data_IF_515988106969
#
_entry.id   IF_515988106969
#
_cell.length_a   1.000
_cell.length_b   1.000
_cell.length_c   1.000
_cell.angle_alpha   90.00
_cell.angle_beta   90.00
_cell.angle_gamma   90.00
#
_symmetry.space_group_name_H-M   'P 1'
#
loop_
_entity.id
_entity.type
_entity.pdbx_description
1 polymer ?
#
# COMPACT_ATOMS: atom_id res chain seq x y z
N UNK A 1 15.04 -2.69 23.04
CA UNK A 1 13.84 -2.17 24.09
C UNK A 1 12.85 -2.64 24.76
N UNK A 2 12.53 -3.41 25.63
CA UNK A 2 11.33 -3.85 25.45
C UNK A 2 9.74 -2.89 25.51
N UNK A 3 9.18 -2.92 24.53
CA UNK A 3 7.87 -2.00 24.32
C UNK A 3 7.32 -2.16 26.03
N UNK A 4 6.55 -0.85 26.05
CA UNK A 4 5.97 -0.71 27.51
C UNK A 4 4.46 -1.03 27.21
N UNK A 5 3.69 -2.33 28.39
CA UNK A 5 2.30 -2.44 28.26
C UNK A 5 1.36 -1.46 27.39
N UNK A 6 1.28 -0.18 27.84
CA UNK A 6 0.66 1.04 27.10
C UNK A 6 1.06 0.40 25.44
N UNK A 7 2.23 1.03 24.96
CA UNK A 7 2.63 0.68 23.47
C UNK A 7 2.15 -0.42 23.14
N UNK A 8 1.99 -1.72 23.71
CA UNK A 8 1.58 -2.99 22.96
C UNK A 8 0.22 -2.59 22.93
N UNK A 9 -0.35 -2.25 24.11
CA UNK A 9 -2.09 -1.85 23.78
C UNK A 9 -2.40 -1.03 22.63
N UNK A 10 -1.76 0.41 22.70
CA UNK A 10 -1.85 1.48 21.67
C UNK A 10 -1.91 0.33 19.99
N UNK A 11 -0.37 -0.04 19.99
CA UNK A 11 -0.06 -0.52 18.44
C UNK A 11 -1.53 -1.97 18.10
N UNK A 12 -1.97 -2.45 19.46
CA UNK A 12 -2.75 -3.70 19.15
C UNK A 12 -4.33 -3.22 18.50
N UNK A 13 -4.62 -1.80 19.62
CA UNK A 13 -5.93 -0.93 18.85
C UNK A 13 -5.68 -0.07 17.57
N UNK A 14 -4.59 0.51 17.68
CA UNK A 14 -4.73 0.86 16.74
C UNK A 14 -4.61 0.84 15.25
N UNK A 15 -2.89 0.34 14.77
CA UNK A 15 -2.65 -0.26 14.15
C UNK A 15 -3.32 -1.46 13.50
N UNK A 16 -4.16 -1.48 12.55
CA UNK A 16 -4.79 -2.44 11.69
C UNK A 16 -3.18 -3.47 11.21
N UNK A 17 -4.03 -4.60 10.49
CA UNK A 17 -3.59 -5.32 10.14
C UNK A 17 -3.91 -5.55 8.79
N UNK A 18 -3.79 -4.87 7.74
CA UNK A 18 -4.00 -5.04 6.29
C UNK A 18 -3.48 -6.58 5.98
N UNK A 19 -4.40 -7.26 5.71
CA UNK A 19 -3.74 -8.77 5.57
C UNK A 19 -3.25 -8.90 4.34
N UNK A 20 -1.47 -9.17 4.22
CA UNK A 20 -1.20 -9.32 3.15
C UNK A 20 -1.76 -10.74 2.06
N UNK A 21 -2.15 -9.73 1.38
CA UNK A 21 -2.71 -9.82 0.16
C UNK A 21 -1.88 -10.17 -1.10
N UNK A 22 -0.48 -10.24 -1.41
CA UNK A 22 -0.10 -9.85 -2.69
C UNK A 22 1.05 -11.10 -2.49
N UNK A 23 1.51 -12.00 -4.11
CA UNK A 23 2.13 -12.88 -4.14
C UNK A 23 3.47 -12.12 -4.80
N UNK A 24 4.81 -12.98 -4.53
CA UNK A 24 5.74 -12.05 -5.32
C UNK A 24 5.73 -11.49 -6.63
N UNK A 25 4.79 -12.12 -7.55
CA UNK A 25 5.09 -11.56 -9.03
C UNK A 25 3.69 -10.48 -9.20
N UNK A 26 2.52 -10.35 -8.00
CA UNK A 26 2.34 -8.99 -8.29
C UNK A 26 3.09 -8.27 -7.49
N UNK A 27 3.83 -7.94 -6.58
CA UNK A 27 4.74 -6.99 -5.80
C UNK A 27 5.87 -6.74 -7.09
N UNK A 28 6.36 -7.74 -8.19
CA UNK A 28 7.39 -7.22 -9.10
C UNK A 28 6.93 -7.09 -10.25
N UNK A 29 5.63 -6.92 -10.35
CA UNK A 29 4.81 -5.85 -11.45
C UNK A 29 4.58 -4.42 -11.03
N UNK A 30 4.86 -4.20 -9.90
CA UNK A 30 4.59 -2.92 -9.29
C UNK A 30 5.98 -2.13 -9.51
N UNK A 31 5.88 -0.70 -9.42
CA UNK A 31 7.03 -0.14 -9.47
C UNK A 31 7.36 0.36 -7.92
N UNK A 32 8.04 -0.98 -7.23
CA UNK A 32 8.29 -0.57 -5.64
C UNK A 32 9.94 -0.52 -5.47
N UNK A 33 9.74 0.46 -4.62
CA UNK A 33 11.02 1.41 -4.29
C UNK A 33 11.26 1.00 -2.83
N UNK A 34 13.03 0.92 -2.51
CA UNK A 34 13.29 0.54 -0.87
C UNK A 34 13.57 1.64 -0.25
N UNK A 35 13.78 2.15 0.23
CA UNK A 35 14.59 3.43 0.53
C UNK A 35 15.06 2.96 1.70
N UNK A 36 16.59 3.29 1.89
CA UNK A 36 17.56 2.50 2.68
C UNK A 36 17.70 3.46 3.82
N UNK A 37 17.31 3.69 4.77
CA UNK A 37 17.49 4.77 6.38
C UNK A 37 18.77 4.54 6.50
N UNK A 38 20.11 4.11 6.11
CA UNK A 38 21.38 4.08 6.31
C UNK A 38 21.98 3.44 7.86
N UNK A 39 21.00 2.92 8.33
CA UNK A 39 21.39 1.78 9.62
C UNK A 39 21.97 0.82 9.76
N UNK A 40 21.33 -0.55 9.83
CA UNK A 40 21.82 -1.67 9.63
C UNK A 40 21.58 -2.21 8.41
N UNK A 41 21.86 -2.35 7.17
CA UNK A 41 22.15 -3.11 5.46
C UNK A 41 21.56 -4.25 5.76
N UNK A 42 21.79 -5.20 6.61
CA UNK A 42 21.74 -6.33 6.80
C UNK A 42 20.19 -6.67 7.30
N UNK A 43 19.33 -5.84 7.74
CA UNK A 43 18.09 -6.00 7.97
C UNK A 43 17.07 -5.34 7.46
N UNK A 44 16.49 -6.15 7.18
CA UNK A 44 14.77 -5.90 6.39
C UNK A 44 14.12 -4.75 6.62
N UNK A 45 14.19 -4.31 7.69
CA UNK A 45 13.65 -3.16 8.62
C UNK A 45 14.13 -2.47 8.85
N UNK A 46 15.44 -2.18 7.65
CA UNK A 46 16.09 -0.70 7.45
C UNK A 46 15.80 -0.26 5.92
N UNK A 47 14.79 -0.99 5.29
CA UNK A 47 14.44 -0.28 4.27
C UNK A 47 12.65 -0.01 4.16
N UNK A 48 12.37 0.94 4.05
CA UNK A 48 11.08 1.68 3.69
C UNK A 48 10.73 1.66 2.55
N UNK A 49 9.51 -0.02 2.52
CA UNK A 49 8.86 -0.04 1.38
C UNK A 49 7.85 1.45 1.03
N UNK A 50 7.90 1.66 -0.39
CA UNK A 50 7.28 2.77 -0.97
C UNK A 50 6.72 2.60 -2.51
N UNK A 51 5.68 2.62 -2.95
CA UNK A 51 4.77 2.44 -4.61
C UNK A 51 5.24 3.84 -4.98
N UNK A 52 5.65 3.49 -5.84
CA UNK A 52 6.00 4.71 -6.89
C UNK A 52 5.22 4.78 -8.45
N UNK A 53 4.73 5.93 -8.47
CA UNK A 53 4.03 5.61 -9.11
C UNK A 53 4.38 7.29 -10.57
N UNK A 54 4.98 7.19 -11.43
CA UNK A 54 5.62 8.02 -11.76
C UNK A 54 4.70 8.60 -13.20
N UNK A 55 4.55 10.12 -13.36
CA UNK A 55 3.68 10.89 -14.41
C UNK A 55 4.01 10.40 -15.38
N UNK A 56 3.36 10.07 -16.39
CA UNK A 56 3.66 9.97 -18.10
C UNK A 56 4.59 10.91 -18.72
N UNK A 57 4.13 12.57 -18.47
CA UNK A 57 5.08 13.60 -18.79
C UNK A 57 5.88 14.06 -18.81
N UNK A 58 6.92 13.28 -17.34
CA UNK A 58 8.04 13.40 -16.65
C UNK A 58 7.84 14.57 -15.57
N UNK A 59 6.82 14.80 -14.62
CA UNK A 59 6.79 15.88 -14.07
C UNK A 59 7.78 16.46 -12.86
N UNK A 60 8.28 17.52 -12.78
CA UNK A 60 9.37 17.47 -11.75
C UNK A 60 8.97 17.86 -10.35
N UNK A 61 7.25 17.76 -10.23
CA UNK A 61 6.25 17.34 -9.14
C UNK A 61 6.36 15.87 -8.33
N UNK A 62 6.38 16.13 -7.31
CA UNK A 62 6.50 15.37 -6.36
C UNK A 62 4.86 15.07 -5.21
N UNK A 63 3.88 14.02 -5.16
CA UNK A 63 3.22 14.01 -3.80
C UNK A 63 3.89 12.55 -3.04
N UNK A 64 3.77 13.04 -1.80
CA UNK A 64 3.91 11.95 -0.87
C UNK A 64 2.42 11.82 -0.30
N UNK A 65 2.02 10.44 -0.53
CA UNK A 65 1.13 9.73 0.10
C UNK A 65 1.19 9.32 1.36
N UNK A 66 0.48 9.49 2.22
CA UNK A 66 0.42 8.68 3.73
C UNK A 66 -1.46 7.79 3.69
N UNK A 67 -1.24 7.01 3.67
CA UNK A 67 -2.87 6.16 3.34
C UNK A 67 -3.57 5.87 4.74
N UNK A 68 -4.64 5.41 4.72
CA UNK A 68 -5.60 5.43 5.97
C UNK A 68 -5.11 3.84 6.67
N UNK A 69 -5.80 3.92 7.87
CA UNK A 69 -5.37 2.71 8.52
C UNK A 69 -5.80 0.89 8.37
N UNK A 70 -6.76 1.11 7.44
CA UNK A 70 -6.54 -0.42 6.94
C UNK A 70 -6.60 -0.30 5.31
N UNK A 71 -5.53 0.19 5.47
CA UNK A 71 -5.02 0.51 3.60
C UNK A 71 -3.40 -0.37 3.52
N UNK A 72 -2.71 -0.15 2.48
CA UNK A 72 -1.55 -0.06 2.14
C UNK A 72 -1.01 0.67 1.09
N UNK A 73 0.29 0.80 0.42
CA UNK A 73 0.55 1.00 -0.70
C UNK A 73 -0.28 0.31 -1.70
N UNK A 74 -0.28 -1.06 -1.46
CA UNK A 74 -1.04 -1.03 -3.22
C UNK A 74 -2.45 -1.14 -3.39
N UNK A 75 -3.23 -1.11 -2.32
CA UNK A 75 -4.84 -0.51 -1.68
C UNK A 75 -5.04 0.68 -2.27
N UNK A 76 -4.16 1.69 -1.57
CA UNK A 76 -4.11 2.69 -2.20
C UNK A 76 -3.53 3.12 -3.64
N UNK A 77 -3.30 2.39 -4.58
CA UNK A 77 -2.49 2.53 -5.81
C UNK A 77 -3.54 3.35 -6.59
N UNK A 78 -4.68 2.73 -6.52
CA UNK A 78 -5.76 3.61 -7.61
C UNK A 78 -6.30 5.13 -7.12
N UNK A 79 -6.30 4.90 -5.84
CA UNK A 79 -6.64 6.76 -5.33
C UNK A 79 -5.45 7.47 -5.71
N UNK A 80 -4.21 7.04 -6.06
CA UNK A 80 -3.17 7.93 -6.35
C UNK A 80 -3.19 8.24 -7.44
N UNK A 81 -3.12 7.14 -8.38
CA UNK A 81 -3.25 6.67 -9.94
C UNK A 81 -3.67 8.65 -10.26
N UNK A 82 -5.24 8.84 -9.72
CA UNK A 82 -6.20 9.85 -10.02
C UNK A 82 -5.20 11.16 -9.54
N UNK A 83 -4.41 11.44 -8.16
CA UNK A 83 -4.13 12.27 -8.06
C UNK A 83 -2.57 12.74 -9.05
N UNK A 84 -1.79 11.42 -9.30
CA UNK A 84 -1.10 11.81 -10.85
C UNK A 84 -1.36 12.20 -11.96
N UNK A 85 -2.60 11.23 -12.42
CA UNK A 85 -2.99 11.96 -13.60
C UNK A 85 -3.81 13.79 -13.74
N UNK A 86 -4.50 13.78 -12.89
CA UNK A 86 -4.85 15.27 -12.69
C UNK A 86 -4.10 16.19 -12.07
N UNK A 87 -3.33 16.33 -11.79
CA UNK A 87 -2.10 16.70 -10.77
C UNK A 87 -1.04 16.94 -11.50
N UNK A 88 -0.52 15.81 -12.04
CA UNK A 88 0.78 15.73 -13.19
C UNK A 88 2.04 15.71 -12.52
N UNK A 89 1.87 14.99 -11.36
CA UNK A 89 2.55 14.86 -9.90
C UNK A 89 3.35 13.43 -10.04
N UNK A 90 4.64 12.61 -9.66
CA UNK A 90 5.21 11.81 -9.50
C UNK A 90 4.36 11.48 -8.12
N UNK A 91 3.57 10.30 -7.71
CA UNK A 91 3.31 10.18 -6.31
C UNK A 91 4.03 8.83 -6.10
N UNK A 92 4.68 8.87 -4.32
CA UNK A 92 5.12 8.05 -3.53
C UNK A 92 4.29 7.53 -2.69
N UNK A 93 3.61 6.81 -2.33
CA UNK A 93 2.87 5.99 -1.51
C UNK A 93 3.85 5.61 -0.41
N UNK A 94 4.11 5.71 0.90
CA UNK A 94 4.55 5.35 1.61
C UNK A 94 4.33 4.11 2.72
N UNK A 95 4.76 2.93 3.09
CA UNK A 95 4.25 1.98 3.57
C UNK A 95 4.78 1.70 5.12
N UNK A 96 3.75 1.84 6.15
CA UNK A 96 3.79 1.78 7.78
C UNK A 96 4.70 0.61 7.99
N UNK A 97 5.91 0.65 9.51
CA UNK A 97 6.17 -0.10 9.72
C UNK A 97 5.33 -1.44 10.24
N UNK A 98 5.25 -2.64 9.80
CA UNK A 98 4.28 -3.78 10.19
C UNK A 98 3.06 -3.68 9.35
N UNK A 99 3.11 -3.19 8.01
CA UNK A 99 2.46 -3.48 7.18
C UNK A 99 2.84 -3.98 6.13
N UNK A 100 2.06 -4.57 5.53
CA UNK A 100 1.99 -5.09 4.05
C UNK A 100 3.75 -5.53 4.22
N UNK A 101 4.63 -5.24 3.09
CA UNK A 101 5.78 -5.66 3.29
C UNK A 101 6.85 -4.88 3.59
N UNK A 102 6.34 -4.07 5.02
CA UNK A 102 7.37 -3.33 5.54
C UNK A 102 7.73 -4.70 6.75
N UNK A 103 8.87 -5.03 7.08
CA UNK A 103 9.15 -6.04 8.19
C UNK A 103 9.75 -5.54 9.09
N UNK A 104 8.84 -4.95 9.76
CA UNK A 104 9.14 -3.74 10.77
C UNK A 104 8.35 -3.69 12.25
N UNK A 105 8.23 -3.70 13.27
CA UNK A 105 7.65 -3.79 14.43
C UNK A 105 7.15 -2.27 14.33
N UNK A 106 5.40 -2.26 14.64
CA UNK A 106 4.33 -1.37 15.06
C UNK A 106 5.13 -0.24 15.22
N UNK A 107 4.71 0.74 14.96
CA UNK A 107 5.28 1.90 16.01
C UNK A 107 5.14 3.27 15.09
N UNK A 108 4.21 4.47 15.76
CA UNK A 108 4.06 5.87 15.22
C UNK A 108 5.43 6.53 15.32
N UNK A 109 6.35 6.81 16.23
CA UNK A 109 7.67 7.30 16.04
C UNK A 109 8.86 6.94 14.60
N UNK A 110 8.37 5.56 14.31
CA UNK A 110 9.05 5.37 13.35
C UNK A 110 8.40 5.72 11.76
N UNK A 111 7.13 5.79 12.26
CA UNK A 111 6.39 6.44 10.87
C UNK A 111 6.74 7.55 10.88
N UNK A 112 7.04 8.56 11.72
CA UNK A 112 7.42 9.47 11.82
C UNK A 112 8.70 9.83 11.34
N UNK A 113 9.60 9.54 11.81
CA UNK A 113 11.03 9.72 11.12
C UNK A 113 11.26 8.71 9.70
N UNK A 114 10.66 7.65 9.46
CA UNK A 114 10.62 7.41 7.58
C UNK A 114 10.05 8.57 6.98
N UNK A 115 9.08 8.94 7.29
CA UNK A 115 8.26 10.26 6.53
C UNK A 115 9.32 11.39 6.17
N UNK A 116 10.59 11.79 6.89
CA UNK A 116 11.31 12.45 6.74
C UNK A 116 12.78 12.05 6.04
N UNK A 117 12.78 10.76 6.19
CA UNK A 117 13.79 9.98 5.16
C UNK A 117 13.13 9.91 3.46
N UNK A 118 11.84 9.68 3.59
CA UNK A 118 11.37 9.72 2.10
C UNK A 118 11.64 10.96 1.52
N UNK A 119 11.00 12.34 2.34
CA UNK A 119 11.50 13.63 1.60
C UNK A 119 12.78 13.79 1.27
N UNK A 120 13.29 13.41 2.45
CA UNK A 120 14.84 13.99 1.59
C UNK A 120 15.54 12.93 0.70
N UNK A 121 14.76 11.88 0.32
CA UNK A 121 15.22 10.90 -0.87
C UNK A 121 14.86 11.31 -2.19
N UNK A 122 13.39 11.93 -1.75
CA UNK A 122 12.73 12.74 -3.14
C UNK A 122 13.53 14.19 -3.11
N UNK A 123 14.48 14.48 -2.82
CA UNK A 123 15.14 16.17 -2.56
C UNK A 123 16.90 15.71 -3.36
N UNK A 124 17.20 14.45 -2.32
CA UNK A 124 18.67 13.74 -2.88
C UNK A 124 18.60 12.84 -4.38
N UNK A 125 17.80 11.89 -4.28
CA UNK A 125 17.43 11.21 -5.92
C UNK A 125 17.24 12.06 -7.00
N UNK A 126 15.90 13.03 -6.95
CA UNK A 126 15.52 13.65 -8.18
C UNK A 126 15.39 15.11 -8.25
N UNK A 127 16.23 15.48 -7.18
CA UNK A 127 16.80 16.89 -7.37
C UNK A 127 15.51 18.00 -7.02
N UNK A 128 14.20 17.40 -6.82
CA UNK A 128 13.49 18.07 -6.24
C UNK A 128 13.82 19.40 -5.39
N UNK A 129 12.99 20.02 -5.49
CA UNK A 129 13.14 21.16 -4.15
C UNK A 129 11.73 21.17 -3.60
N UNK A 130 11.88 22.08 -2.38
CA UNK A 130 10.70 21.91 -0.97
C UNK A 130 9.53 22.71 -2.15
N UNK A 131 9.26 23.62 -2.97
CA UNK A 131 8.16 23.84 -3.47
C UNK A 131 7.79 22.53 -4.82
N UNK A 132 8.37 22.14 -5.02
CA UNK A 132 7.84 20.98 -6.11
C UNK A 132 7.25 19.44 -4.91
N UNK A 133 7.36 19.71 -3.61
CA UNK A 133 6.83 18.58 -3.22
C UNK A 133 5.62 18.76 -2.09
N UNK A 134 4.39 17.84 -2.92
CA UNK A 134 3.38 17.93 -2.02
C UNK A 134 3.08 17.03 -1.07
N UNK A 135 2.32 17.06 0.10
CA UNK A 135 2.15 16.12 0.92
C UNK A 135 0.49 15.61 1.27
N UNK A 136 0.24 14.70 0.87
CA UNK A 136 -1.42 14.29 1.19
C UNK A 136 -1.45 13.29 2.34
N UNK A 137 -1.91 13.35 3.39
CA UNK A 137 -2.49 12.30 4.30
C UNK A 137 -4.05 11.96 4.43
N UNK A 138 -4.33 11.01 4.69
CA UNK A 138 -5.71 10.11 4.95
C UNK A 138 -5.60 9.80 6.35
N UNK A 139 -6.67 10.24 6.90
CA UNK A 139 -7.11 9.23 8.22
C UNK A 139 -5.84 9.25 9.24
N UNK A 140 -5.51 7.93 9.41
CA UNK A 140 -4.06 7.48 10.15
C UNK A 140 -2.90 8.31 9.70
N UNK A 141 -2.56 8.35 8.19
CA UNK A 141 -1.64 8.98 7.35
C UNK A 141 -1.94 10.45 7.69
N UNK A 142 -2.58 11.29 8.13
CA UNK A 142 -2.82 12.74 8.80
C UNK A 142 -1.63 12.73 9.60
N UNK A 143 -1.18 11.78 10.68
CA UNK A 143 -0.27 11.89 11.64
C UNK A 143 0.85 12.05 10.92
N UNK A 144 1.55 11.17 10.24
CA UNK A 144 3.25 11.68 9.92
C UNK A 144 3.08 12.46 8.97
N UNK A 145 1.80 12.97 8.00
CA UNK A 145 2.18 14.18 7.32
C UNK A 145 2.06 15.59 8.12
N UNK A 146 1.36 15.76 9.08
CA UNK A 146 1.48 16.69 9.82
C UNK A 146 3.14 16.95 10.68
N UNK A 147 3.17 15.58 10.99
CA UNK A 147 4.52 15.65 11.61
C UNK A 147 5.59 16.10 10.61
N UNK A 148 5.52 15.50 9.31
CA UNK A 148 6.48 15.42 8.76
C UNK A 148 6.62 17.44 7.97
N UNK A 149 5.49 18.22 7.96
CA UNK A 149 5.27 19.26 7.41
C UNK A 149 5.34 20.05 8.26
N UNK A 150 5.47 19.71 9.66
CA UNK A 150 5.65 20.75 10.77
C UNK A 150 7.52 21.43 10.84
N UNK A 151 8.05 20.07 10.36
CA UNK A 151 9.67 20.10 10.57
C UNK A 151 10.39 20.88 8.50
N UNK A 152 9.52 20.66 7.98
CA UNK A 152 9.81 20.85 6.32
C UNK A 152 9.05 21.49 6.12
N UNK A 153 9.33 21.97 4.67
CA UNK A 153 8.05 23.28 4.08
C UNK A 153 7.96 22.75 2.79
N UNK A 154 6.83 21.75 2.54
CA UNK A 154 6.18 21.21 1.24
C UNK A 154 5.86 22.37 0.70
N UNK A 155 5.17 22.43 -0.66
CA UNK A 155 4.47 23.31 -0.95
C UNK A 155 3.22 23.50 -0.39
N UNK A 156 2.49 22.25 -0.83
CA UNK A 156 1.16 21.88 -0.10
C UNK A 156 0.95 20.98 1.04
N UNK A 157 0.24 20.89 2.11
CA UNK A 157 -0.58 20.07 2.74
C UNK A 157 -1.59 19.97 2.41
N UNK A 158 -2.37 18.52 2.29
CA UNK A 158 -3.61 17.82 1.89
C UNK A 158 -4.06 17.33 3.17
N UNK A 159 -4.89 17.30 4.02
CA UNK A 159 -5.47 17.09 4.77
C UNK A 159 -6.69 16.16 4.80
N UNK A 160 -7.20 15.09 4.52
CA UNK A 160 -8.50 14.57 4.36
C UNK A 160 -8.59 13.39 5.95
N UNK A 161 -10.12 13.81 5.85
CA UNK A 161 -10.02 13.31 7.36
C UNK A 161 -9.29 13.30 8.61
N UNK A 162 -8.71 14.64 9.09
CA UNK A 162 -7.55 14.55 9.73
C UNK A 162 -8.48 14.28 11.34
N UNK A 163 -7.20 14.16 12.36
CA UNK A 163 -7.77 13.91 13.65
C UNK A 163 -6.77 15.02 14.59
N UNK A 164 -7.53 15.26 16.00
CA UNK A 164 -6.41 15.87 16.49
C UNK A 164 -5.15 15.15 17.22
N UNK A 165 -5.62 13.81 17.86
CA UNK A 165 -4.77 13.14 18.36
C UNK A 165 -5.33 11.59 18.14
N UNK A 166 -4.85 10.74 18.66
CA UNK A 166 -5.57 8.80 18.68
C UNK A 166 -6.33 8.85 19.62
N UNK A 167 -5.91 9.61 20.65
CA UNK A 167 -7.12 9.60 22.02
C UNK A 167 -7.90 10.44 21.40
N UNK A 168 -7.78 11.48 20.83
CA UNK A 168 -9.51 12.08 20.62
C UNK A 168 -10.53 11.09 19.89
N UNK A 169 -10.16 10.45 19.30
CA UNK A 169 -11.01 9.46 18.25
C UNK A 169 -11.85 8.48 18.91
N UNK A 170 -10.92 8.18 20.18
CA UNK A 170 -11.70 6.61 20.88
C UNK A 170 -12.53 7.89 21.70
N UNK A 171 -13.07 6.87 22.07
CA UNK A 171 -14.13 7.13 23.01
C UNK A 171 -13.65 6.97 24.79
N UNK A 172 -14.01 7.59 25.90
CA UNK A 172 -13.09 8.17 26.85
C UNK A 172 -12.30 7.09 27.67
N UNK A 173 -13.22 6.23 27.95
CA UNK A 173 -12.89 4.69 28.74
C UNK A 173 -11.42 4.19 27.60
N UNK A 174 -11.79 3.66 26.30
CA UNK A 174 -10.29 2.99 25.68
C UNK A 174 -9.64 3.52 25.62
N UNK A 175 -9.39 5.32 25.55
CA UNK A 175 -8.68 6.25 25.37
C UNK A 175 -7.88 6.41 26.51
N UNK A 176 -8.48 6.47 27.85
CA UNK A 176 -7.33 6.07 29.05
C UNK A 176 -6.36 5.16 28.77
N UNK A 177 -6.42 4.15 28.31
CA UNK A 177 -5.47 2.89 27.89
C UNK A 177 -4.51 3.31 26.54
N UNK A 178 -4.72 3.85 26.01
CA UNK A 178 -3.81 4.63 24.78
C UNK A 178 -3.08 5.42 24.98
N UNK A 179 -1.83 5.10 24.17
CA UNK A 179 -0.79 6.13 24.49
C UNK A 179 -1.43 7.39 23.75
N UNK A 180 -1.03 8.68 23.34
CA UNK A 180 -1.67 9.85 22.72
C UNK A 180 -0.52 10.08 21.98
N UNK A 181 -0.55 9.52 20.31
CA UNK A 181 -0.08 9.52 19.45
C UNK A 181 -0.36 10.43 18.47
N UNK A 182 0.84 10.95 17.41
CA UNK A 182 -0.46 12.06 16.82
C UNK A 182 -0.91 12.95 17.05
N UNK A 183 -0.13 13.25 18.08
CA UNK A 183 -0.55 14.67 18.59
C UNK A 183 -0.59 16.19 17.54
N UNK A 184 -1.14 15.63 16.62
CA UNK A 184 -1.29 17.13 15.02
C UNK A 184 -1.70 18.57 16.04
N UNK A 185 -2.72 18.55 16.95
CA UNK A 185 -3.43 19.81 17.64
C UNK A 185 -1.91 20.37 18.77
N UNK A 186 -0.84 20.04 18.66
CA UNK A 186 0.15 20.74 19.51
C UNK A 186 1.33 21.58 18.33
N UNK A 187 0.72 20.66 17.49
CA UNK A 187 1.87 21.09 16.48
C UNK A 187 1.60 21.65 15.03
N UNK A 188 0.26 21.33 14.38
CA UNK A 188 -0.34 22.05 13.41
C UNK A 188 0.19 23.61 12.51
N UNK A 189 -0.13 24.56 14.07
CA UNK A 189 0.54 26.22 14.11
C UNK A 189 1.56 26.43 13.54
N UNK A 190 2.78 25.49 13.51
CA UNK A 190 4.22 25.22 13.30
C UNK A 190 4.05 24.88 11.72
N UNK A 191 3.20 24.52 10.85
CA UNK A 191 3.17 24.36 9.08
C UNK A 191 3.43 25.81 9.12
N UNK A 192 4.07 26.21 7.75
CA UNK A 192 4.68 27.34 7.21
C UNK A 192 3.83 26.99 5.58
N UNK A 193 3.55 25.57 4.75
CA UNK A 193 3.13 26.12 4.05
C UNK A 193 1.34 25.97 4.01
N UNK A 194 0.60 26.12 2.99
CA UNK A 194 -1.06 26.29 3.12
C UNK A 194 -1.55 25.17 3.23
N UNK A 195 -2.03 24.76 4.07
CA UNK A 195 -3.08 23.18 4.50
C UNK A 195 -4.31 23.43 4.08
N UNK A 196 -4.52 22.28 3.25
CA UNK A 196 -5.97 22.38 3.07
C UNK A 196 -6.51 20.84 3.58
N UNK A 197 -7.34 21.40 4.66
CA UNK A 197 -8.24 20.46 5.48
C UNK A 197 -9.79 20.30 4.63
N UNK A 198 -9.67 18.74 4.48
CA UNK A 198 -11.18 18.23 3.66
C UNK A 198 -11.69 17.32 4.58
N UNK A 199 -13.05 17.28 4.99
CA UNK A 199 -13.47 16.22 5.84
C UNK A 199 -15.01 16.45 5.67
N UNK A 200 -15.79 14.72 5.72
CA UNK A 200 -16.92 14.63 5.47
C UNK A 200 -17.51 15.02 6.69
N UNK A 201 -18.68 16.18 6.55
CA UNK A 201 -19.80 15.95 7.54
C UNK A 201 -20.71 14.40 7.90
N UNK A 202 -20.70 14.02 7.33
CA UNK A 202 -21.39 12.03 7.68
C UNK A 202 -20.22 11.34 7.95
N UNK A 203 -18.70 11.96 8.20
CA UNK A 203 -17.54 10.87 9.03
C UNK A 203 -18.00 10.46 10.07
N UNK A 204 -18.66 9.43 10.71
CA UNK A 204 -19.37 9.33 12.06
C UNK A 204 -17.83 8.18 12.54
N UNK A 205 -16.47 8.16 11.88
CA UNK A 205 -15.89 7.51 12.69
C UNK A 205 -14.68 8.92 13.53
N UNK A 206 -13.88 9.82 12.40
CA UNK A 206 -13.57 11.08 12.69
C UNK A 206 -14.55 12.49 12.71
N UNK A 207 -15.47 12.58 13.98
CA UNK A 207 -16.23 14.02 13.75
C UNK A 207 -15.20 14.77 12.91
N UNK A 208 -16.31 15.35 11.91
CA UNK A 208 -15.72 17.03 11.16
C UNK A 208 -15.23 18.39 11.82
N UNK A 209 -15.63 18.01 13.65
CA UNK A 209 -15.03 19.16 14.37
C UNK A 209 -13.35 19.20 14.81
N UNK A 210 -12.90 17.77 14.67
CA UNK A 210 -11.53 17.93 14.46
C UNK A 210 -10.72 18.53 13.92
N UNK A 211 -11.48 18.64 12.10
CA UNK A 211 -10.56 19.64 11.40
C UNK A 211 -11.00 21.26 11.44
N UNK A 212 -12.16 21.55 12.66
CA UNK A 212 -12.45 22.72 12.08
C UNK A 212 -11.47 23.10 13.57
N UNK A 213 -11.42 22.13 14.69
CA UNK A 213 -10.10 22.74 15.84
C UNK A 213 -9.30 22.55 15.24
N UNK A 214 -8.57 21.66 14.09
CA UNK A 214 -7.46 21.92 13.88
C UNK A 214 -7.20 23.45 12.98
N UNK A 215 -8.06 23.61 11.65
CA UNK A 215 -7.79 24.80 11.07
C UNK A 215 -8.22 26.37 11.89
N UNK A 216 -8.78 26.06 13.03
CA UNK A 216 -8.91 27.08 14.23
C UNK A 216 -7.62 27.20 14.66
N UNK A 217 -6.71 26.07 14.94
CA UNK A 217 -5.49 26.18 15.51
C UNK A 217 -4.35 27.35 14.62
N UNK A 218 -5.07 27.27 13.33
CA UNK A 218 -4.19 27.88 11.69
C UNK A 218 -4.24 29.14 11.48
N UNK A 219 -5.63 29.45 12.21
CA UNK A 219 -5.68 30.90 11.70
C UNK A 219 -4.90 32.08 12.33
N UNK A 220 -4.34 32.08 12.73
CA UNK A 220 -3.39 33.19 12.94
C UNK A 220 -1.54 32.87 11.82
N UNK A 221 -2.03 32.00 11.29
CA UNK A 221 -0.92 31.91 9.84
C UNK A 221 -1.40 32.47 8.62
N UNK A 222 -0.26 33.01 8.03
CA UNK A 222 -0.21 33.77 6.65
C UNK A 222 -0.43 32.71 6.17
N UNK A 223 -0.67 31.85 5.96
CA UNK A 223 -0.71 30.26 4.65
C UNK A 223 -1.74 30.40 4.59
N UNK A 224 -3.15 31.04 4.25
CA UNK A 224 -4.29 31.37 3.49
C UNK A 224 -4.78 29.72 3.67
N UNK A 225 -4.90 29.12 4.87
CA UNK A 225 -5.18 27.82 4.73
C UNK A 225 -6.71 27.30 4.17
N UNK A 226 -7.30 26.25 4.24
CA UNK A 226 -8.42 26.00 3.66
C UNK A 226 -9.24 25.18 4.17
N UNK A 227 -10.32 25.36 5.01
CA UNK A 227 -11.53 24.34 5.00
C UNK A 227 -12.52 23.88 4.42
N UNK A 228 -12.86 22.57 4.28
CA UNK A 228 -13.40 22.11 2.79
C UNK A 228 -14.23 21.21 3.69
N UNK A 229 -15.77 21.30 3.83
CA UNK A 229 -16.32 20.68 4.56
C UNK A 229 -17.84 19.83 3.74
N UNK A 230 -17.53 18.68 3.13
CA UNK A 230 -18.42 18.12 2.17
C UNK A 230 -19.43 17.53 2.92
N UNK A 231 -20.77 17.60 2.28
CA UNK A 231 -22.16 17.35 2.90
C UNK A 231 -22.37 16.28 3.25
N UNK A 232 -21.80 15.54 2.08
CA UNK A 232 -22.24 13.28 1.48
C UNK A 232 -20.86 12.73 1.98
N UNK A 233 -19.91 13.24 2.17
CA UNK A 233 -18.54 12.46 2.29
C UNK A 233 -18.95 12.08 3.80
N UNK A 234 -18.15 10.72 3.43
CA UNK A 234 -17.94 9.68 5.15
C UNK A 234 -16.56 9.64 5.11
N UNK A 235 -16.84 8.67 5.93
CA UNK A 235 -14.89 8.35 6.26
C UNK A 235 -14.26 7.25 5.26
N UNK A 236 -15.20 6.33 4.72
CA UNK A 236 -14.74 5.58 3.75
C UNK A 236 -15.76 5.79 2.35
N UNK A 237 -16.62 6.37 2.14
CA UNK A 237 -17.43 6.86 0.92
C UNK A 237 -16.87 7.82 0.33
N UNK A 238 -15.73 8.40 -0.53
CA UNK A 238 -15.55 9.30 -0.92
C UNK A 238 -15.24 9.39 -2.37
N UNK A 239 -16.15 10.17 -3.06
CA UNK A 239 -15.69 10.65 -4.13
C UNK A 239 -14.68 11.23 -4.57
N UNK A 240 -14.11 10.73 -5.37
CA UNK A 240 -12.44 11.50 -5.74
C UNK A 240 -12.04 13.01 -6.06
N UNK A 241 -13.26 12.48 -7.46
CA UNK A 241 -13.46 14.00 -8.34
C UNK A 241 -14.04 15.23 -7.71
N UNK A 242 -15.30 14.54 -6.80
CA UNK A 242 -16.33 15.80 -6.11
C UNK A 242 -15.79 16.19 -5.04
N UNK A 243 -15.41 15.31 -4.38
CA UNK A 243 -14.99 15.34 -2.83
C UNK A 243 -13.87 16.03 -2.51
N UNK A 244 -12.61 15.82 -3.45
CA UNK A 244 -11.34 16.19 -3.16
C UNK A 244 -11.04 17.40 -4.42
N UNK A 245 -11.15 16.44 -5.43
CA UNK A 245 -10.06 17.17 -6.81
C UNK A 245 -11.12 18.62 -7.20
N UNK A 246 -12.17 18.72 -7.09
CA UNK A 246 -12.88 19.65 -7.65
C UNK A 246 -12.89 20.82 -6.57
N UNK A 247 -12.48 20.16 -5.50
CA UNK A 247 -12.30 21.50 -4.56
C UNK A 247 -11.36 21.93 -4.56
N UNK A 248 -10.66 21.23 -4.52
CA UNK A 248 -8.65 21.51 -4.58
C UNK A 248 -8.36 22.73 -5.64
N UNK A 249 -9.04 21.70 -7.03
CA UNK A 249 -8.97 22.67 -8.36
C UNK A 249 -9.38 24.68 -7.93
N UNK A 250 -10.30 24.73 -7.31
CA UNK A 250 -11.24 25.50 -6.61
C UNK A 250 -9.29 26.89 -6.64
N UNK A 251 -8.74 26.24 -5.51
CA UNK A 251 -7.65 27.27 -5.46
C UNK A 251 -6.80 26.92 -5.90
N UNK A 252 -6.08 26.20 -6.71
CA UNK A 252 -5.07 25.70 -7.24
C UNK A 252 -5.02 26.03 -9.06
N UNK A 253 -5.94 26.62 -8.94
CA UNK A 253 -6.04 27.21 -10.51
C UNK A 253 -5.40 27.85 -11.37
N UNK A 254 -4.55 28.80 -10.78
CA UNK A 254 -3.52 29.72 -11.00
C UNK A 254 -2.21 29.24 -11.11
N UNK A 255 -1.38 28.26 -10.15
CA UNK A 255 -0.72 27.41 -10.01
C UNK A 255 -0.21 27.25 -11.56
N UNK A 256 1.12 27.75 -12.01
CA UNK A 256 1.44 27.75 -13.59
C UNK A 256 2.79 26.46 -12.97
N UNK A 257 2.76 26.41 -12.56
CA UNK A 257 3.92 25.16 -11.52
C UNK A 257 3.00 23.71 -11.86
N UNK A 258 1.60 23.73 -11.66
CA UNK A 258 1.17 22.44 -11.76
C UNK A 258 1.44 21.62 -13.01
N UNK A 259 1.83 22.62 -14.33
CA UNK A 259 1.87 22.00 -15.50
C UNK A 259 3.76 22.21 -16.06
N UNK A 260 4.89 21.86 -15.08
CA UNK A 260 6.05 22.15 -15.23
C UNK A 260 6.97 21.87 -16.49
N UNK A 261 7.41 22.68 -17.27
CA UNK A 261 8.33 22.36 -18.33
C UNK A 261 9.08 21.11 -18.38
N UNK A 262 9.91 20.95 -17.30
CA UNK A 262 11.22 20.50 -16.94
C UNK A 262 10.60 18.67 -16.84
N UNK A 263 11.55 18.05 -17.21
CA UNK A 263 11.42 16.09 -17.14
C UNK A 263 12.14 15.68 -16.43
N UNK A 264 12.00 14.43 -16.05
CA UNK A 264 12.86 13.49 -15.44
C UNK A 264 13.03 12.04 -16.49
N UNK A 265 13.91 11.56 -16.69
CA UNK A 265 13.94 10.38 -17.60
C UNK A 265 14.39 9.14 -16.53
N UNK A 266 13.49 8.75 -16.30
CA UNK A 266 14.04 7.19 -15.97
C UNK A 266 14.70 6.38 -15.91
N UNK A 267 15.33 6.56 -17.50
CA UNK A 267 16.06 5.47 -18.48
C UNK A 267 17.55 6.55 -17.64
N UNK A 268 17.67 7.18 -17.48
CA UNK A 268 18.77 7.75 -16.71
C UNK A 268 19.54 6.58 -16.24
N UNK A 269 20.57 6.77 -16.07
CA UNK A 269 21.89 5.24 -15.22
C UNK A 269 21.58 5.70 -13.79
N UNK A 270 21.03 6.99 -13.10
CA UNK A 270 20.91 7.44 -12.09
C UNK A 270 19.50 6.31 -11.47
N UNK A 271 19.00 6.07 -11.97
CA UNK A 271 17.41 5.05 -11.64
C UNK A 271 17.60 3.85 -12.06
N UNK A 272 19.12 3.02 -12.29
CA UNK A 272 19.09 1.70 -13.13
C UNK A 272 18.73 0.54 -11.68
N UNK A 273 18.82 0.53 -10.79
CA UNK A 273 18.43 0.02 -9.86
C UNK A 273 17.30 0.95 -8.56
N UNK A 274 16.81 2.04 -9.12
CA UNK A 274 15.36 1.89 -8.67
C UNK A 274 14.40 1.42 -7.79
N UNK A 275 14.18 0.35 -8.72
CA UNK A 275 12.94 -1.04 -8.36
C UNK A 275 14.12 -2.06 -8.03
N UNK A 276 14.75 -2.21 -7.54
CA UNK A 276 16.29 -3.67 -7.30
C UNK A 276 15.51 -3.35 -5.57
N UNK A 277 15.04 -4.97 -5.77
CA UNK A 277 14.80 -5.56 -4.31
C UNK A 277 16.15 -5.81 -3.42
N UNK A 278 16.22 -4.82 -2.07
CA UNK A 278 17.41 -5.34 -1.27
C UNK A 278 17.10 -6.71 -0.73
N UNK A 279 18.33 -7.60 -0.90
CA UNK A 279 18.93 -8.86 -0.23
C UNK A 279 18.06 -9.34 1.02
N UNK A 280 17.92 -8.58 2.19
CA UNK A 280 17.20 -8.64 2.88
C UNK A 280 15.70 -8.67 3.12
N UNK A 281 15.12 -7.88 1.70
CA UNK A 281 14.02 -8.00 1.69
C UNK A 281 13.61 -9.25 0.63
N UNK A 282 14.29 -9.38 0.21
CA UNK A 282 14.38 -10.89 -0.70
C UNK A 282 14.19 -12.22 0.23
N UNK A 283 15.26 -12.34 0.89
CA UNK A 283 15.45 -12.91 2.07
C UNK A 283 13.93 -13.16 3.29
N UNK A 284 13.37 -12.37 3.41
CA UNK A 284 12.03 -11.99 4.47
C UNK A 284 11.04 -12.60 3.11
N UNK A 285 10.76 -12.39 1.93
CA UNK A 285 9.60 -12.18 1.45
C UNK A 285 9.71 -14.09 0.79
N UNK A 286 11.25 -14.79 0.52
CA UNK A 286 11.02 -15.99 0.57
C UNK A 286 10.67 -16.65 1.64
N UNK A 287 11.60 -16.39 3.22
CA UNK A 287 10.77 -16.84 4.02
C UNK A 287 8.99 -16.67 4.50
N UNK A 288 8.61 -15.76 4.22
CA UNK A 288 6.68 -15.69 3.79
C UNK A 288 6.60 -16.82 2.40
N UNK A 289 6.96 -17.20 1.93
CA UNK A 289 6.83 -18.28 0.67
C UNK A 289 6.98 -19.79 1.39
N UNK A 290 7.77 -19.68 1.91
CA UNK A 290 7.97 -21.32 2.95
C UNK A 290 7.09 -21.00 3.86
N UNK A 291 7.04 -20.20 4.68
CA UNK A 291 5.96 -20.26 5.85
C UNK A 291 4.71 -20.32 5.69
N UNK A 292 4.25 -20.28 4.32
CA UNK A 292 2.76 -20.67 3.95
C UNK A 292 2.59 -22.20 3.75
N UNK A 293 3.75 -22.75 3.32
CA UNK A 293 3.89 -24.16 3.17
C UNK A 293 4.39 -24.88 4.08
N UNK A 294 3.24 -25.67 4.74
CA UNK A 294 4.03 -26.55 6.28
C UNK A 294 5.29 -27.36 5.78
N UNK A 295 6.18 -26.74 6.53
CA UNK A 295 7.69 -27.27 6.65
C UNK A 295 7.79 -28.87 6.87
N UNK A 296 7.00 -29.28 7.43
CA UNK A 296 7.46 -31.03 7.91
C UNK A 296 7.10 -31.81 7.04
N UNK A 297 6.56 -31.46 5.45
CA UNK A 297 6.54 -32.72 4.81
C UNK A 297 7.15 -32.34 3.22
N UNK A 298 7.59 -31.29 2.50
CA UNK A 298 8.22 -30.63 1.47
C UNK A 298 9.22 -30.50 1.24
N UNK A 299 10.37 -30.70 0.80
CA UNK A 299 11.33 -29.88 0.48
C UNK A 299 11.33 -29.24 -1.06
N UNK A 300 9.92 -29.75 -1.53
CA UNK A 300 9.93 -28.84 -2.68
C UNK A 300 9.04 -28.02 -2.37
N UNK A 301 9.96 -26.50 -2.87
CA UNK A 301 9.15 -24.92 -3.16
C UNK A 301 8.13 -24.92 -4.06
N UNK A 302 7.21 -24.36 -3.81
CA UNK A 302 6.02 -23.71 -4.79
C UNK A 302 6.56 -22.94 -5.67
N UNK A 303 6.51 -22.75 -6.78
CA UNK A 303 6.54 -22.74 -7.66
C UNK A 303 5.45 -21.57 -8.54
N UNK A 304 4.13 -20.97 -8.21
CA UNK A 304 3.24 -21.04 -8.02
C UNK A 304 2.27 -20.75 -6.98
N UNK A 305 2.03 -19.53 -6.87
CA UNK A 305 0.98 -18.82 -5.90
C UNK A 305 -0.11 -17.55 -6.83
N UNK A 306 -1.45 -18.34 -6.22
CA UNK A 306 -2.30 -17.90 -6.92
C UNK A 306 -3.65 -17.68 -5.62
N UNK A 307 -4.62 -16.05 -5.20
CA UNK A 307 -5.40 -16.19 -4.91
C UNK A 307 -6.66 -16.64 -5.74
N UNK A 308 -7.57 -17.27 -4.99
CA UNK A 308 -8.94 -17.82 -5.16
C UNK A 308 -10.07 -16.57 -4.99
N UNK A 309 -10.84 -16.31 -5.65
CA UNK A 309 -12.23 -15.54 -5.62
C UNK A 309 -12.67 -15.96 -4.27
N UNK A 310 -12.63 -17.10 -3.53
CA UNK A 310 -12.96 -17.33 -2.37
C UNK A 310 -12.43 -16.89 -1.18
N UNK A 311 -11.42 -16.45 -1.12
CA UNK A 311 -10.10 -16.12 -0.06
C UNK A 311 -9.10 -16.99 -0.22
N UNK A 312 -9.05 -18.18 -0.85
CA UNK A 312 -7.98 -19.46 -0.29
C UNK A 312 -7.14 -19.49 -1.45
N UNK A 313 -5.76 -19.75 -1.15
CA UNK A 313 -4.60 -19.59 -2.21
C UNK A 313 -4.32 -20.89 -2.13
N UNK A 314 -4.20 -21.05 -3.86
CA UNK A 314 -3.60 -21.97 -4.81
C UNK A 314 -1.81 -22.46 -4.82
N UNK A 315 -1.53 -23.23 -4.42
CA UNK A 315 0.00 -23.39 -4.66
C UNK A 315 -0.05 -24.31 -5.47
N UNK A 316 1.02 -24.27 -6.34
CA UNK A 316 1.19 -24.83 -7.68
C UNK A 316 2.78 -25.42 -7.56
N UNK A 317 3.06 -26.70 -7.34
CA UNK A 317 4.16 -27.61 -7.03
C UNK A 317 5.57 -28.16 -8.50
N UNK A 318 6.71 -27.98 -8.46
CA UNK A 318 7.04 -28.18 -9.59
C UNK A 318 7.24 -30.03 -9.75
N UNK A 319 6.21 -30.69 -9.27
CA UNK A 319 6.08 -32.22 -9.07
C UNK A 319 4.68 -32.30 -9.80
N UNK A 320 3.64 -31.32 -10.50
CA UNK A 320 2.39 -31.25 -10.94
C UNK A 320 1.52 -30.83 -9.76
N UNK A 321 1.79 -30.95 -8.80
CA UNK A 321 0.99 -31.05 -7.19
C UNK A 321 0.32 -29.56 -7.18
N UNK A 322 -0.59 -29.25 -7.29
CA UNK A 322 -1.37 -28.52 -6.90
C UNK A 322 -2.19 -28.48 -5.57
N UNK A 323 -2.21 -27.32 -4.65
CA UNK A 323 -2.62 -27.46 -2.92
C UNK A 323 -3.21 -26.28 -2.53
N UNK A 324 -4.31 -26.24 -1.91
CA UNK A 324 -5.31 -24.90 -1.89
C UNK A 324 -5.32 -24.82 -0.23
N UNK A 325 -4.92 -23.66 0.27
CA UNK A 325 -5.12 -23.22 1.56
C UNK A 325 -6.07 -22.91 2.03
N UNK A 326 -6.75 -22.41 2.95
CA UNK A 326 -7.37 -22.02 3.48
C UNK A 326 -6.46 -20.70 4.29
N UNK A 327 -7.36 -19.38 4.07
CA UNK A 327 -6.70 -17.86 4.54
C UNK A 327 -5.87 -17.72 5.71
N UNK A 328 -6.59 -18.53 7.15
CA UNK A 328 -5.80 -19.48 8.30
C UNK A 328 -4.67 -19.84 8.41
N UNK A 329 -3.81 -20.47 7.04
CA UNK A 329 -2.91 -20.95 6.72
C UNK A 329 -3.02 -22.42 7.45
N UNK A 330 -4.59 -23.06 7.46
CA UNK A 330 -4.68 -24.62 8.06
C UNK A 330 -5.25 -24.72 6.52
N UNK A 331 -4.54 -26.25 7.04
CA UNK A 331 -4.68 -27.35 5.43
C UNK A 331 -5.58 -28.28 6.05
N UNK A 332 -7.24 -28.00 5.17
CA UNK A 332 -7.82 -29.11 5.40
C UNK A 332 -7.53 -30.02 4.75
N UNK A 333 -6.86 -31.05 5.96
CA UNK A 333 -6.18 -32.21 5.26
C UNK A 333 -6.34 -33.13 4.29
N UNK A 334 -7.92 -33.26 3.55
CA UNK A 334 -8.34 -34.13 2.94
C UNK A 334 -9.05 -33.98 1.55
N UNK A 335 -9.19 -32.91 1.70
CA UNK A 335 -10.17 -32.53 0.26
C UNK A 335 -9.21 -31.60 -0.47
N UNK A 336 -8.10 -30.87 -0.52
CA UNK A 336 -7.86 -29.56 -1.41
C UNK A 336 -6.23 -29.88 -1.79
N UNK A 337 -5.59 -31.33 -1.90
CA UNK A 337 -4.60 -31.48 -2.36
C UNK A 337 -4.66 -32.40 -3.70
N UNK A 338 -4.38 -32.24 -4.82
CA UNK A 338 -4.56 -33.52 -6.00
C UNK A 338 -3.00 -32.80 -6.96
N UNK A 339 -2.82 -34.14 -7.10
CA UNK A 339 -1.76 -34.33 -8.51
C UNK A 339 -2.18 -34.28 -10.30
N UNK A 340 -1.83 -33.45 -10.60
CA UNK A 340 -2.15 -33.60 -12.29
C UNK A 340 -1.98 -34.24 -12.89
N UNK A 341 -2.51 -35.12 -13.73
CA UNK A 341 -2.43 -36.27 -14.55
C UNK A 341 -1.32 -37.21 -14.67
N UNK A 342 -0.76 -38.05 -13.58
CA UNK A 342 0.26 -38.17 -13.36
C UNK A 342 1.69 -37.68 -14.16
N UNK A 343 2.21 -36.86 -14.09
CA UNK A 343 3.16 -35.77 -15.25
C UNK A 343 3.64 -35.41 -13.91
N UNK A 344 5.05 -35.06 -13.80
CA UNK A 344 6.17 -34.78 -13.50
C UNK A 344 6.48 -33.23 -13.65
N UNK A 345 5.89 -32.74 -14.96
CA UNK A 345 5.95 -31.16 -15.03
C UNK A 345 5.70 -30.42 -14.15
N UNK A 346 6.16 -29.47 -13.57
CA UNK A 346 6.11 -28.30 -13.02
C UNK A 346 4.76 -27.51 -13.12
N UNK A 347 4.22 -26.93 -12.38
CA UNK A 347 2.90 -25.79 -12.90
C UNK A 347 3.17 -24.40 -13.20
N UNK A 348 3.06 -23.94 -14.09
CA UNK A 348 3.87 -22.91 -14.74
C UNK A 348 2.45 -21.65 -14.59
N UNK A 349 1.30 -22.07 -14.79
CA UNK A 349 0.34 -21.15 -14.45
C UNK A 349 -0.99 -21.43 -13.79
N UNK A 350 -1.45 -20.21 -13.00
CA UNK A 350 -2.74 -20.73 -12.30
C UNK A 350 -3.96 -19.60 -12.63
N UNK A 351 -5.04 -19.83 -12.90
CA UNK A 351 -5.71 -18.34 -12.66
C UNK A 351 -7.20 -18.88 -12.32
N UNK A 352 -8.24 -17.80 -11.87
CA UNK A 352 -9.77 -18.40 -11.78
C UNK A 352 -10.16 -17.44 -12.01
N UNK A 353 -11.38 -18.10 -12.95
CA UNK A 353 -12.61 -17.51 -13.78
C UNK A 353 -13.55 -16.68 -12.78
N UNK A 354 -14.68 -15.94 -13.52
CA UNK A 354 -15.75 -14.90 -12.40
C UNK A 354 -16.44 -16.27 -12.41
N UNK A 355 -16.48 -17.89 -12.67
CA UNK A 355 -17.57 -18.10 -13.02
C UNK A 355 -16.80 -19.30 -11.84
N UNK A 356 -16.21 -19.41 -11.11
CA UNK A 356 -15.29 -20.50 -10.41
C UNK A 356 -14.86 -21.39 -10.94
N UNK A 357 -14.28 -21.76 -11.90
CA UNK A 357 -13.57 -22.13 -12.51
C UNK A 357 -12.02 -21.67 -12.73
N UNK A 358 -11.20 -22.69 -12.52
CA UNK A 358 -9.76 -22.74 -11.90
C UNK A 358 -9.21 -23.31 -13.01
N UNK A 359 -7.74 -22.71 -13.48
CA UNK A 359 -7.83 -22.63 -14.52
C UNK A 359 -5.94 -23.19 -14.17
N UNK A 360 -5.24 -24.21 -14.41
CA UNK A 360 -4.12 -24.72 -13.54
C UNK A 360 -3.04 -25.02 -14.62
N UNK A 361 -2.38 -24.60 -15.37
CA UNK A 361 -1.47 -25.53 -16.71
C UNK A 361 0.00 -25.75 -16.01
N UNK A 362 0.16 -26.82 -16.56
CA UNK A 362 1.86 -27.40 -16.89
C UNK A 362 2.30 -26.65 -18.25
N UNK A 363 3.45 -27.39 -18.53
CA UNK A 363 4.47 -26.45 -19.45
C UNK A 363 3.95 -27.39 -20.76
N UNK A 364 2.96 -28.40 -20.51
CA UNK A 364 2.34 -29.23 -22.02
C UNK A 364 0.65 -29.23 -21.66
N UNK A 365 -0.27 -29.22 -20.56
CA UNK A 365 -1.64 -29.33 -20.01
C UNK A 365 -1.94 -27.46 -19.72
N UNK A 366 -3.62 -27.90 -20.13
CA UNK A 366 -4.14 -26.93 -19.30
C UNK A 366 -5.33 -27.80 -18.57
N UNK A 367 -5.57 -27.37 -17.19
CA UNK A 367 -6.67 -28.28 -16.73
C UNK A 367 -7.58 -27.33 -16.52
N UNK A 368 -8.41 -27.72 -16.60
CA UNK A 368 -10.25 -26.97 -16.02
C UNK A 368 -10.35 -27.40 -14.64
N UNK A 369 -10.44 -26.86 -13.57
CA UNK A 369 -11.31 -27.27 -12.58
C UNK A 369 -12.64 -26.42 -12.36
N UNK A 370 -13.70 -27.24 -11.73
CA UNK A 370 -14.87 -26.29 -11.41
C UNK A 370 -15.01 -26.94 -10.00
N UNK A 371 -15.48 -25.43 -9.37
CA UNK A 371 -15.79 -25.64 -7.91
C UNK A 371 -16.85 -25.76 -7.54
N UNK A 372 -17.25 -27.34 -6.60
CA UNK A 372 -18.43 -27.57 -6.69
C UNK A 372 -18.35 -28.35 -5.15
N UNK A 373 -19.55 -27.57 -4.28
CA UNK A 373 -19.76 -27.49 -2.64
C UNK A 373 -18.30 -27.77 -2.16
N UNK A 374 -17.41 -26.93 -2.02
CA UNK A 374 -16.00 -26.76 -1.42
C UNK A 374 -14.98 -27.53 -2.37
N UNK A 375 -15.20 -28.62 -3.01
CA UNK A 375 -14.36 -29.04 -3.61
C UNK A 375 -14.21 -28.53 -5.55
N UNK A 376 -12.68 -28.85 -5.76
CA UNK A 376 -12.49 -28.55 -7.46
C UNK A 376 -12.65 -29.71 -7.66
N UNK A 377 -13.04 -29.97 -8.88
CA UNK A 377 -13.72 -31.03 -9.71
C UNK A 377 -12.89 -30.52 -11.01
N UNK A 378 -11.43 -31.76 -12.01
CA UNK A 378 -10.98 -31.96 -12.94
C UNK A 378 -12.47 -31.78 -14.14
N UNK A 379 -12.78 -30.56 -15.00
CA UNK A 379 -13.81 -30.68 -16.24
C UNK A 379 -13.34 -31.10 -17.32
N UNK A 380 -12.22 -30.50 -17.67
CA UNK A 380 -11.37 -30.17 -18.61
C UNK A 380 -10.08 -30.42 -18.64
N UNK A 381 -8.84 -31.16 -19.43
CA UNK A 381 -7.70 -30.92 -19.95
C UNK A 381 -7.76 -31.23 -21.15
N UNK A 382 -6.74 -30.63 -21.92
CA UNK A 382 -6.32 -30.41 -22.56
C UNK A 382 -4.64 -30.01 -22.59
N UNK A 383 -4.13 -31.22 -23.60
CA UNK A 383 -2.72 -31.22 -23.96
C UNK A 383 -2.26 -31.06 -25.25
N UNK A 384 -1.31 -30.30 -24.76
CA UNK A 384 -0.11 -29.73 -26.41
C UNK A 384 1.09 -30.40 -26.53
N UNK A 385 1.64 -31.20 -27.53
CA UNK A 385 2.76 -31.18 -28.17
C UNK A 385 3.69 -30.40 -27.66
N UNK A 386 3.58 -28.92 -27.93
CA UNK A 386 4.70 -28.25 -27.77
C UNK A 386 4.18 -27.19 -26.31
N UNK A 387 5.67 -26.60 -26.00
CA UNK A 387 5.49 -26.02 -24.56
C UNK A 387 4.42 -24.90 -25.01
N UNK A 388 3.85 -24.49 -23.88
CA UNK A 388 2.64 -23.62 -23.69
C UNK A 388 3.65 -21.81 -23.46
N UNK A 389 3.37 -21.15 -24.11
CA UNK A 389 4.12 -20.09 -23.66
C UNK A 389 3.52 -19.11 -23.15
N UNK A 390 2.62 -18.52 -23.34
CA UNK A 390 0.87 -17.51 -23.45
C UNK A 390 -0.19 -18.40 -22.86
N UNK A 391 -1.15 -18.68 -21.92
CA UNK A 391 -2.12 -18.89 -21.81
C UNK A 391 -3.42 -17.71 -22.13
N UNK A 392 -2.78 -16.18 -22.08
CA UNK A 392 -3.52 -15.12 -22.15
C UNK A 392 -4.16 -14.96 -23.38
N UNK A 393 -3.83 -15.97 -24.43
CA UNK A 393 -3.75 -15.53 -25.60
C UNK A 393 -4.97 -16.59 -26.12
N UNK A 394 -5.29 -17.27 -25.30
CA UNK A 394 -6.63 -18.59 -25.84
C UNK A 394 -7.48 -18.41 -24.86
N UNK A 395 -7.69 -17.27 -23.87
CA UNK A 395 -8.99 -17.06 -23.11
C UNK A 395 -9.33 -15.67 -23.81
N UNK A 396 -8.68 -15.26 -24.72
CA UNK A 396 -9.53 -14.10 -25.76
C UNK A 396 -10.13 -14.54 -27.09
N UNK A 397 -9.81 -15.82 -27.13
CA UNK A 397 -10.70 -16.18 -28.14
C UNK A 397 -11.77 -17.20 -27.91
#
# INVERSE_FOLDING_TARGET
>A
MMMSLKECITNMFVFCNPTFKYDEINLQSKNIIFIDKEKNKESASNYIPCLFIPEHEKSSKFLIYFHGNSDDIINSELFCQYFSEKLRMNVIIVEYPGYSIYFSEKNAEIMCEDSLIVYEFIKKTFKAKDDDIYIVGRSLGTGPAVYLSSIKKPKNLFLISPFKSIKSIKNAFVSFFLLDIFKSIDIIDKIKCQIFFIHGKNDTLIDFSHSEELFSKTENSSNNNILILNQNMTHNDIDIEKDIFNQIKKYLKDDPQLFPKNTYNLNDTRFKNLFDYPEPIQRELFKLNIKSSNPTKYEISAKYAFKLNDGRIAFGFGNSELMIYNYDGSLNEKELSFKLNNSDKPISYINQLRNNLLIVCTVTDINFFLLKRYKYELVQNLHYDDKILKVEQLISK
#
